data_IF_329252559333
#
_entry.id   IF_329252559333
#
_cell.length_a   1.000
_cell.length_b   1.000
_cell.length_c   1.000
_cell.angle_alpha   90.00
_cell.angle_beta   90.00
_cell.angle_gamma   90.00
#
_symmetry.space_group_name_H-M   'P 1'
#
loop_
_entity.id
_entity.type
_entity.pdbx_description
1 polymer ?
#
# COMPACT_ATOMS: atom_id res chain seq x y z
N UNK A 1 -10.75 1.65 -7.06
CA UNK A 1 -12.05 1.53 -7.60
C UNK A 1 -11.61 2.97 -8.95
N UNK A 2 -11.94 4.05 -8.95
CA UNK A 2 -12.00 5.24 -9.42
C UNK A 2 -10.59 5.17 -10.95
N UNK A 3 -9.85 4.31 -10.94
CA UNK A 3 -8.48 4.44 -11.90
C UNK A 3 -8.90 3.95 -12.39
N UNK A 4 -9.44 2.18 -12.38
CA UNK A 4 -9.02 1.11 -13.25
C UNK A 4 -10.05 1.08 -14.48
N UNK A 5 -11.38 1.82 -14.62
CA UNK A 5 -12.20 1.99 -16.06
C UNK A 5 -11.38 3.17 -16.48
N UNK A 6 -10.90 4.08 -16.16
CA UNK A 6 -9.87 4.79 -17.21
C UNK A 6 -8.90 4.59 -17.32
N UNK A 7 -8.09 3.79 -16.95
CA UNK A 7 -6.68 3.10 -17.01
C UNK A 7 -7.06 1.81 -17.90
N UNK A 8 -7.85 1.20 -17.98
CA UNK A 8 -8.57 0.11 -19.09
C UNK A 8 -9.03 1.02 -20.51
N UNK A 9 -9.80 1.60 -20.50
CA UNK A 9 -10.06 2.78 -21.61
C UNK A 9 -8.75 3.62 -21.81
N UNK A 10 -8.08 4.18 -21.18
CA UNK A 10 -6.15 4.21 -21.99
C UNK A 10 -6.03 3.49 -22.49
N UNK A 11 -5.49 2.35 -22.04
CA UNK A 11 -4.65 1.32 -22.51
C UNK A 11 -5.60 0.36 -23.90
N UNK A 12 -6.93 0.56 -23.76
CA UNK A 12 -7.36 -0.29 -25.08
C UNK A 12 -7.62 1.03 -26.14
N UNK A 13 -8.12 2.34 -26.17
CA UNK A 13 -8.41 3.59 -26.55
C UNK A 13 -7.68 4.46 -26.75
N UNK A 14 -6.37 4.25 -26.60
CA UNK A 14 -5.54 5.37 -27.49
C UNK A 14 -5.08 5.38 -28.54
N UNK A 15 -5.21 5.86 -29.74
CA UNK A 15 -4.94 6.50 -30.62
C UNK A 15 -4.20 4.80 -31.29
N UNK A 16 -2.98 4.72 -30.71
CA UNK A 16 -2.10 3.65 -31.17
C UNK A 16 -3.17 2.23 -30.13
N UNK A 17 -4.01 2.11 -29.59
CA UNK A 17 -4.64 1.18 -28.82
C UNK A 17 -4.71 -0.10 -29.68
N UNK A 18 -5.00 -1.00 -28.82
CA UNK A 18 -5.62 -2.38 -29.54
C UNK A 18 -7.07 -1.99 -29.75
N UNK A 19 -7.91 -1.17 -29.69
CA UNK A 19 -9.40 -0.91 -29.99
C UNK A 19 -10.35 -2.01 -29.88
N UNK A 20 -10.03 -3.28 -28.42
CA UNK A 20 -10.46 -3.86 -28.13
C UNK A 20 -10.46 -5.25 -28.87
N UNK A 21 -9.87 -5.38 -30.33
CA UNK A 21 -9.14 -6.06 -30.64
C UNK A 21 -8.40 -7.03 -30.06
N UNK A 22 -8.63 -8.29 -29.62
CA UNK A 22 -7.55 -9.31 -29.22
C UNK A 22 -6.30 -10.06 -30.09
N UNK A 23 -7.17 -10.66 -31.26
CA UNK A 23 -6.48 -11.36 -31.96
C UNK A 23 -6.30 -10.85 -33.79
N UNK A 24 -5.74 -10.54 -34.21
CA UNK A 24 -5.55 -9.97 -36.08
C UNK A 24 -5.66 -11.51 -36.41
N UNK A 25 -6.69 -11.75 -37.19
CA UNK A 25 -6.88 -12.95 -38.23
C UNK A 25 -6.25 -12.96 -39.52
N UNK A 26 -5.82 -12.06 -40.14
CA UNK A 26 -5.01 -11.76 -41.03
C UNK A 26 -3.55 -12.46 -40.72
N UNK A 27 -2.99 -11.33 -39.77
CA UNK A 27 -1.54 -11.47 -39.43
C UNK A 27 -1.36 -12.87 -38.60
N UNK A 28 -2.48 -13.54 -38.01
CA UNK A 28 -2.17 -14.82 -37.17
C UNK A 28 -1.66 -13.78 -35.89
N UNK A 29 -1.49 -13.12 -35.46
CA UNK A 29 -1.31 -12.30 -34.25
C UNK A 29 -1.94 -11.84 -33.48
N UNK A 30 -1.29 -11.81 -32.26
CA UNK A 30 -2.17 -11.19 -31.06
C UNK A 30 -1.85 -9.52 -31.28
N UNK A 31 -3.04 -8.62 -31.02
CA UNK A 31 -2.49 -7.17 -30.94
C UNK A 31 -2.57 -7.02 -29.88
N UNK A 32 -1.44 -6.40 -29.71
CA UNK A 32 -0.89 -5.47 -28.39
C UNK A 32 -1.51 -6.01 -26.96
N UNK A 33 -0.64 -7.11 -27.04
CA UNK A 33 -0.79 -8.29 -25.47
C UNK A 33 -0.53 -7.20 -24.47
N UNK A 34 0.69 -6.71 -24.09
CA UNK A 34 0.86 -5.95 -22.87
C UNK A 34 -0.45 -5.41 -22.32
N UNK A 35 -0.90 -4.40 -23.44
CA UNK A 35 -2.30 -3.41 -22.91
C UNK A 35 -3.12 -4.02 -22.64
N UNK A 36 -3.32 -5.97 -23.24
CA UNK A 36 -4.21 -6.88 -22.46
C UNK A 36 -3.60 -6.74 -20.87
N UNK A 37 -2.28 -7.54 -20.94
CA UNK A 37 -1.89 -7.42 -19.23
C UNK A 37 -2.22 -6.68 -18.12
N UNK A 38 -1.79 -5.24 -19.05
CA UNK A 38 -1.98 -4.12 -18.21
C UNK A 38 -4.07 -3.90 -18.07
N UNK A 39 -4.72 -4.37 -19.10
CA UNK A 39 -5.85 -4.08 -19.06
C UNK A 39 -6.52 -5.32 -17.72
N UNK A 40 -6.29 -6.17 -17.82
CA UNK A 40 -6.19 -7.60 -16.64
C UNK A 40 -6.02 -7.16 -14.99
N UNK A 41 -4.77 -6.55 -15.03
CA UNK A 41 -4.46 -6.11 -13.68
C UNK A 41 -5.23 -4.80 -13.27
N UNK A 42 -5.38 -3.34 -14.06
CA UNK A 42 -6.18 -2.69 -13.43
C UNK A 42 -7.99 -3.28 -13.34
N UNK A 43 -8.24 -4.46 -14.27
CA UNK A 43 -9.38 -4.83 -13.57
C UNK A 43 -9.64 -5.69 -12.32
N UNK A 44 -8.51 -6.16 -11.98
CA UNK A 44 -8.65 -7.01 -10.63
C UNK A 44 -8.64 -6.16 -9.96
N UNK A 45 -7.48 -5.02 -10.10
CA UNK A 45 -7.61 -3.61 -8.68
C UNK A 45 -9.34 -2.96 -8.82
N UNK A 46 -9.91 -3.08 -9.81
CA UNK A 46 -11.14 -2.72 -9.80
C UNK A 46 -12.13 -3.09 -9.01
N UNK A 47 -11.84 -4.53 -9.09
CA UNK A 47 -12.30 -5.76 -8.36
C UNK A 47 -12.25 -5.16 -6.51
N UNK A 48 -10.92 -5.47 -5.91
CA UNK A 48 -10.42 -4.78 -5.01
C UNK A 48 -11.41 -3.80 -4.27
N UNK A 49 -11.02 -2.82 -5.14
CA UNK A 49 -11.88 -1.27 -4.77
C UNK A 49 -13.13 -1.23 -4.98
N UNK A 50 -13.69 -2.21 -5.40
CA UNK A 50 -14.96 -1.99 -5.17
C UNK A 50 -15.13 -3.25 -3.70
N UNK A 51 -14.52 -4.39 -3.64
CA UNK A 51 -14.87 -4.42 -2.62
C UNK A 51 -14.61 -3.98 -1.24
N UNK A 52 -13.79 -3.14 -1.48
CA UNK A 52 -13.34 -1.81 -0.19
C UNK A 52 -14.75 -1.26 -0.38
N UNK A 53 -15.30 -0.69 -1.40
CA UNK A 53 -16.53 0.01 -1.42
C UNK A 53 -17.74 -0.39 -0.33
N UNK A 54 -18.12 -1.89 -0.78
CA UNK A 54 -18.79 -2.65 -0.47
C UNK A 54 -18.88 -3.01 0.87
N UNK A 55 -17.65 -3.26 2.05
CA UNK A 55 -16.94 -3.24 3.11
C UNK A 55 -17.40 -2.13 3.78
N UNK A 56 -17.27 -1.20 3.27
CA UNK A 56 -16.79 0.10 4.35
C UNK A 56 -18.86 0.40 4.05
N UNK A 57 -19.31 -0.11 3.15
CA UNK A 57 -20.96 0.70 3.34
C UNK A 57 -21.71 -0.41 4.30
N UNK A 58 -22.71 0.35 4.60
CA UNK A 58 -24.19 -0.71 5.28
C UNK A 58 -24.29 -1.72 4.71
N UNK A 59 -23.87 -2.51 3.50
CA UNK A 59 -24.45 -3.32 2.83
C UNK A 59 -23.84 -4.68 3.86
N UNK A 60 -24.55 -5.62 3.67
CA UNK A 60 -23.96 -7.06 4.21
C UNK A 60 -22.96 -7.41 2.89
N UNK A 61 -21.42 -7.07 3.84
CA UNK A 61 -20.34 -8.00 3.26
C UNK A 61 -19.76 -8.74 4.10
N UNK A 62 -18.94 -10.24 3.54
CA UNK A 62 -18.38 -10.85 3.94
C UNK A 62 -17.26 -10.10 5.13
N UNK A 63 -16.57 -10.75 6.10
CA UNK A 63 -15.48 -10.48 6.78
C UNK A 63 -14.66 -10.86 5.90
N UNK A 64 -13.50 -9.67 5.98
CA UNK A 64 -12.72 -10.42 4.93
C UNK A 64 -12.36 -10.24 3.27
N UNK A 65 -13.67 -9.85 2.64
CA UNK A 65 -13.34 -9.84 1.32
C UNK A 65 -13.00 -8.77 0.84
N UNK A 66 -12.43 -7.50 1.49
CA UNK A 66 -11.68 -6.55 1.55
C UNK A 66 -10.40 -6.77 0.59
N UNK A 67 -10.05 -8.18 2.01
CA UNK A 67 -8.13 -8.09 2.08
C UNK A 67 -8.35 -9.03 0.89
N UNK A 68 -9.37 -9.89 1.16
CA UNK A 68 -9.23 -11.27 -0.01
C UNK A 68 -9.05 -10.53 -1.28
N UNK A 69 -9.99 -9.72 -1.75
CA UNK A 69 -9.95 -8.78 -2.66
C UNK A 69 -8.79 -8.13 -3.31
N UNK A 70 -8.17 -7.84 -2.34
CA UNK A 70 -6.24 -7.09 -2.78
C UNK A 70 -5.69 -8.20 -2.68
N UNK A 71 -5.53 -8.96 -2.24
CA UNK A 71 -4.19 -10.35 -2.13
C UNK A 71 -4.81 -10.32 -3.42
N UNK A 72 -5.94 -11.14 -3.94
CA UNK A 72 -5.71 -11.39 -5.40
C UNK A 72 -5.24 -10.60 -6.72
N UNK A 73 -5.89 -9.53 -6.26
CA UNK A 73 -5.24 -8.02 -7.17
C UNK A 73 -3.81 -8.42 -7.34
N UNK A 74 -3.14 -8.11 -5.96
CA UNK A 74 -1.62 -8.26 -6.27
C UNK A 74 -0.53 -9.74 -6.07
N UNK A 75 -1.78 -10.82 -6.23
CA UNK A 75 -1.12 -12.34 -6.94
C UNK A 75 -1.60 -12.32 -8.48
N UNK A 76 -2.41 -11.33 -9.18
CA UNK A 76 -2.72 -11.35 -10.48
C UNK A 76 -1.74 -10.39 -11.23
N UNK A 77 -1.17 -9.34 -10.39
CA UNK A 77 -0.04 -8.70 -10.84
C UNK A 77 1.50 -9.68 -10.87
N UNK A 78 1.30 -10.15 -9.47
CA UNK A 78 2.71 -10.56 -9.59
C UNK A 78 2.55 -12.02 -10.89
N UNK A 79 1.62 -12.79 -10.78
CA UNK A 79 1.22 -13.52 -11.51
C UNK A 79 1.46 -13.36 -13.42
N UNK A 80 0.83 -12.37 -14.12
CA UNK A 80 1.03 -11.52 -15.40
C UNK A 80 2.69 -11.05 -15.35
N UNK A 81 3.10 -10.22 -14.28
CA UNK A 81 4.79 -9.31 -14.45
C UNK A 81 5.84 -11.00 -14.14
N UNK A 82 5.59 -12.40 -13.66
CA UNK A 82 6.18 -13.03 -13.76
C UNK A 82 6.61 -14.16 -15.44
N UNK A 83 5.16 -13.67 -16.23
CA UNK A 83 5.53 -13.93 -17.68
C UNK A 83 5.72 -13.22 -18.51
N UNK A 84 5.49 -11.46 -18.27
CA UNK A 84 6.16 -10.50 -19.01
C UNK A 84 7.65 -10.92 -19.11
N UNK A 85 8.60 -11.73 -17.94
CA UNK A 85 10.04 -11.15 -18.03
C UNK A 85 10.75 -12.77 -19.02
N UNK A 86 9.87 -12.98 -19.47
CA UNK A 86 10.47 -14.62 -20.14
C UNK A 86 11.21 -14.02 -21.08
N UNK A 87 12.49 -14.53 -21.67
CA UNK A 87 13.50 -14.06 -22.73
C UNK A 87 13.99 -12.82 -22.57
N UNK A 88 13.81 -11.97 -21.94
CA UNK A 88 14.96 -10.75 -21.17
C UNK A 88 16.41 -11.00 -20.77
N UNK A 89 17.03 -10.31 -20.66
CA UNK A 89 18.59 -10.13 -20.66
C UNK A 89 18.70 -10.62 -18.60
N UNK A 90 19.79 -11.51 -18.29
CA UNK A 90 20.13 -11.73 -17.19
C UNK A 90 19.93 -10.39 -16.25
N UNK A 91 20.40 -9.31 -15.98
CA UNK A 91 19.88 -8.19 -15.60
C UNK A 91 18.76 -8.00 -15.39
N UNK A 92 17.44 -8.03 -16.11
CA UNK A 92 16.03 -7.27 -16.82
C UNK A 92 15.62 -8.42 -16.14
N UNK A 93 15.52 -9.51 -15.97
CA UNK A 93 15.28 -10.80 -15.20
C UNK A 93 15.53 -10.65 -13.78
N UNK A 94 15.94 -10.69 -13.48
CA UNK A 94 16.62 -10.54 -12.10
C UNK A 94 15.82 -9.27 -11.58
N UNK A 95 16.01 -7.90 -11.75
CA UNK A 95 15.56 -6.54 -11.34
C UNK A 95 13.98 -7.12 -10.80
N UNK A 96 13.41 -7.54 -11.99
CA UNK A 96 12.23 -8.07 -11.72
C UNK A 96 11.80 -9.26 -10.88
N UNK A 97 12.15 -10.08 -10.80
CA UNK A 97 12.34 -11.42 -10.32
C UNK A 97 12.60 -10.74 -8.49
N UNK A 98 13.16 -9.26 -8.20
CA UNK A 98 13.11 -9.02 -6.97
C UNK A 98 11.76 -8.79 -6.96
N UNK A 99 10.92 -7.75 -7.45
CA UNK A 99 9.93 -6.89 -7.61
C UNK A 99 8.68 -8.37 -7.16
N UNK A 100 9.04 -9.25 -7.59
CA UNK A 100 7.78 -10.42 -7.42
C UNK A 100 8.05 -10.87 -6.10
N UNK A 101 8.72 -10.89 -5.54
CA UNK A 101 9.33 -11.11 -4.06
C UNK A 101 8.32 -10.33 -2.78
N UNK A 102 8.52 -9.13 -3.54
CA UNK A 102 7.61 -7.83 -2.61
C UNK A 102 6.27 -7.90 -3.09
N UNK A 103 6.00 -8.65 -4.02
CA UNK A 103 4.29 -8.40 -4.56
C UNK A 103 3.47 -9.55 -4.26
N UNK A 104 4.12 -10.84 -4.47
CA UNK A 104 4.16 -12.10 -3.96
C UNK A 104 3.93 -12.12 -2.36
N UNK A 105 4.64 -11.58 -1.60
CA UNK A 105 4.57 -11.20 -0.29
C UNK A 105 3.59 -10.64 0.19
N UNK A 106 3.49 -9.60 -0.79
CA UNK A 106 2.45 -8.48 -0.14
C UNK A 106 0.72 -9.07 -0.16
N UNK A 107 0.61 -10.34 -1.13
CA UNK A 107 -0.17 -11.05 -1.44
C UNK A 107 -0.34 -11.86 -0.46
N UNK A 108 0.72 -12.35 -0.16
CA UNK A 108 0.71 -13.75 0.79
C UNK A 108 0.23 -13.10 2.55
N UNK A 109 0.98 -11.52 2.07
CA UNK A 109 0.42 -11.14 3.88
C UNK A 109 -0.86 -11.11 3.53
N UNK A 110 -1.44 -10.03 2.71
CA UNK A 110 -2.77 -9.90 2.81
C UNK A 110 -3.66 -10.76 2.91
N UNK A 111 -3.16 -11.94 2.47
CA UNK A 111 -4.25 -12.61 2.71
C UNK A 111 -4.49 -13.44 3.98
N UNK A 112 -3.42 -13.54 4.45
CA UNK A 112 -2.93 -14.24 6.18
C UNK A 112 -4.44 -12.86 7.09
N UNK A 113 -3.95 -12.10 6.29
CA UNK A 113 -5.03 -11.04 6.91
C UNK A 113 -6.42 -11.13 6.99
N UNK A 114 -7.00 -12.20 6.00
CA UNK A 114 -8.30 -12.56 5.87
C UNK A 114 -8.50 -12.99 6.86
N UNK A 115 -7.98 -14.24 7.87
CA UNK A 115 -7.98 -14.93 9.19
C UNK A 115 -7.36 -14.18 9.96
N UNK A 116 -6.27 -13.44 10.60
CA UNK A 116 -5.71 -12.54 11.40
C UNK A 116 -5.70 -11.23 10.86
N UNK A 117 -6.96 -11.01 10.97
CA UNK A 117 -7.82 -9.43 10.76
C UNK A 117 -6.95 -8.16 11.87
N UNK A 118 -6.73 -8.59 13.11
CA UNK A 118 -6.12 -7.69 14.07
C UNK A 118 -5.39 -8.00 14.64
N UNK A 119 -4.16 -8.38 13.17
CA UNK A 119 -2.59 -8.49 13.93
C UNK A 119 -1.65 -7.28 13.71
N UNK A 120 -1.17 -6.00 14.32
CA UNK A 120 -1.25 -5.09 13.95
C UNK A 120 0.74 -5.83 13.17
N UNK A 121 1.24 -6.42 13.55
CA UNK A 121 2.31 -7.11 12.52
C UNK A 121 2.02 -7.10 10.99
N UNK A 122 1.03 -8.18 11.04
CA UNK A 122 0.56 -8.72 9.33
C UNK A 122 0.39 -6.82 8.65
N UNK A 123 -0.13 -5.94 9.56
CA UNK A 123 0.01 -5.14 8.83
C UNK A 123 1.01 -3.76 8.44
N UNK A 124 1.84 -3.98 9.55
CA UNK A 124 3.06 -3.30 9.62
C UNK A 124 3.70 -4.05 8.38
N UNK A 125 3.68 -5.51 8.41
CA UNK A 125 4.54 -5.76 7.37
C UNK A 125 4.01 -6.24 5.70
N UNK A 126 2.97 -6.13 5.77
CA UNK A 126 1.96 -5.30 4.62
C UNK A 126 3.11 -4.13 3.63
N UNK A 127 2.49 -3.25 4.93
CA UNK A 127 2.64 -2.00 4.79
C UNK A 127 4.32 -1.64 3.93
N UNK A 128 5.25 -2.43 4.75
CA UNK A 128 7.03 -2.39 4.80
C UNK A 128 6.71 -2.89 3.05
N UNK A 129 6.24 -4.06 2.65
CA UNK A 129 6.41 -4.91 1.35
C UNK A 129 5.27 -3.64 0.29
N UNK A 130 4.62 -2.78 0.47
CA UNK A 130 3.85 -2.23 -0.31
C UNK A 130 4.99 -0.85 -0.56
N UNK A 131 5.84 -0.46 0.60
CA UNK A 131 6.98 0.31 0.50
C UNK A 131 8.15 0.12 -0.43
N UNK A 132 8.12 -1.33 -0.23
CA UNK A 132 9.29 -1.85 -1.13
C UNK A 132 9.03 -2.09 -2.78
N UNK A 133 7.71 -2.54 -2.67
CA UNK A 133 7.08 -2.80 -3.91
C UNK A 133 7.57 -1.44 -5.08
N UNK A 134 6.83 -0.39 -4.34
CA UNK A 134 6.80 0.58 -4.85
C UNK A 134 8.39 1.48 -5.17
N UNK A 135 9.07 1.78 -4.50
CA UNK A 135 10.30 1.82 -4.11
C UNK A 135 11.63 1.15 -5.72
N UNK A 136 11.48 0.21 -4.97
CA UNK A 136 11.78 -0.70 -6.31
C UNK A 136 11.32 -1.18 -7.55
N UNK A 137 9.94 -0.74 -8.16
CA UNK A 137 9.43 -0.19 -8.98
C UNK A 137 10.29 0.63 -9.89
N UNK A 138 10.36 2.19 -9.18
CA UNK A 138 11.09 3.41 -9.79
C UNK A 138 12.66 2.71 -9.77
N UNK A 139 12.83 1.73 -9.25
CA UNK A 139 14.68 1.16 -8.75
C UNK A 139 15.26 0.46 -10.49
N UNK A 140 14.05 -0.35 -11.06
CA UNK A 140 13.91 -0.86 -12.42
C UNK A 140 14.03 0.16 -13.19
N UNK A 141 12.95 1.40 -13.14
CA UNK A 141 13.52 2.39 -14.31
C UNK A 141 14.53 3.20 -14.50
N UNK A 142 14.95 3.47 -13.30
CA UNK A 142 16.29 3.63 -13.36
C UNK A 142 17.91 2.77 -14.12
N UNK A 143 17.39 1.63 -13.60
CA UNK A 143 18.81 0.58 -13.95
C UNK A 143 18.20 0.28 -16.06
N UNK A 144 16.74 0.09 -15.84
CA UNK A 144 16.66 -0.27 -17.27
C UNK A 144 16.55 0.96 -18.35
N UNK A 145 16.20 2.48 -17.47
CA UNK A 145 16.18 3.77 -18.49
C UNK A 145 17.07 4.64 -17.61
N UNK A 146 18.57 4.81 -17.57
CA UNK A 146 19.13 5.50 -16.99
C UNK A 146 18.57 6.90 -17.44
N UNK A 147 18.08 8.20 -16.27
CA UNK A 147 17.62 9.43 -16.59
C UNK A 147 18.95 9.78 -17.27
N UNK A 148 18.04 11.15 -18.14
CA UNK A 148 19.51 11.83 -19.20
C UNK A 148 20.38 10.60 -19.89
N UNK A 149 20.00 9.82 -20.64
CA UNK A 149 21.23 8.84 -21.46
C UNK A 149 22.53 8.71 -20.64
N UNK A 150 21.98 8.56 -19.48
CA UNK A 150 23.56 8.23 -18.68
C UNK A 150 24.22 6.69 -19.21
N UNK A 151 24.99 6.51 -18.38
CA UNK A 151 25.81 5.14 -19.14
C UNK A 151 25.01 3.96 -18.97
N UNK A 152 25.00 3.14 -19.47
CA UNK A 152 23.94 1.62 -19.38
C UNK A 152 24.69 0.89 -18.66
N UNK A 153 23.74 0.13 -18.10
CA UNK A 153 24.36 -1.30 -17.24
C UNK A 153 25.03 -2.51 -17.93
N UNK A 154 26.11 -3.09 -17.80
CA UNK A 154 25.99 -4.33 -18.64
C UNK A 154 25.42 -5.15 -17.92
N UNK A 155 24.23 -5.91 -18.34
CA UNK A 155 22.81 -6.17 -18.15
C UNK A 155 23.69 -8.84 -17.94
N UNK A 156 24.82 -8.60 -18.85
CA UNK A 156 25.38 -9.86 -18.41
C UNK A 156 26.39 -9.89 -17.13
N UNK A 157 26.76 -8.65 -16.88
CA UNK A 157 27.57 -8.82 -15.51
C UNK A 157 27.05 -9.16 -14.14
N UNK A 158 27.73 -10.14 -13.99
CA UNK A 158 27.22 -10.82 -12.57
C UNK A 158 27.65 -9.75 -11.37
N UNK A 159 28.35 -8.98 -11.38
CA UNK A 159 29.14 -8.14 -10.37
C UNK A 159 27.16 -6.86 -9.83
N UNK A 160 26.42 -6.85 -11.49
CA UNK A 160 25.85 -5.73 -11.52
C UNK A 160 24.42 -6.81 -10.97
N UNK A 161 24.73 -7.85 -10.53
CA UNK A 161 23.40 -8.56 -10.10
C UNK A 161 23.46 -9.16 -8.99
N UNK A 162 24.95 -8.81 -8.23
CA UNK A 162 25.02 -8.88 -6.94
C UNK A 162 24.76 -7.52 -6.50
N UNK A 163 25.29 -6.37 -6.65
CA UNK A 163 25.12 -5.15 -6.26
C UNK A 163 23.61 -4.74 -6.17
N UNK A 164 22.63 -5.03 -7.46
CA UNK A 164 21.39 -4.91 -7.72
C UNK A 164 20.55 -5.73 -6.36
N UNK A 165 21.07 -6.80 -5.73
CA UNK A 165 20.74 -7.84 -4.72
C UNK A 165 20.95 -6.66 -3.17
N UNK A 166 21.88 -6.00 -3.25
CA UNK A 166 22.55 -5.56 -2.45
C UNK A 166 21.92 -4.02 -1.93
N UNK A 167 21.22 -3.57 -3.29
CA UNK A 167 20.16 -2.24 -3.38
C UNK A 167 18.81 -2.78 -2.71
N UNK A 168 18.58 -4.29 -3.12
CA UNK A 168 17.38 -4.25 -2.79
C UNK A 168 17.10 -4.60 -0.99
N UNK A 169 17.90 -5.31 -0.22
CA UNK A 169 18.21 -5.00 1.13
C UNK A 169 18.14 -3.62 1.72
N UNK A 170 18.73 -3.09 1.13
CA UNK A 170 18.80 -1.66 1.63
C UNK A 170 17.56 -0.54 1.23
N UNK A 171 16.96 -0.85 0.31
CA UNK A 171 15.81 -0.60 -0.34
C UNK A 171 14.54 -0.77 1.32
N UNK A 172 14.99 -2.27 1.57
CA UNK A 172 13.85 -3.36 2.58
C UNK A 172 14.30 -2.47 3.89
N UNK A 173 15.54 -2.12 4.14
CA UNK A 173 15.96 -1.94 5.17
C UNK A 173 15.35 -0.30 5.92
N UNK A 174 15.10 0.07 4.67
CA UNK A 174 14.88 1.77 4.52
C UNK A 174 13.36 1.87 5.06
N UNK A 175 12.67 1.07 4.33
CA UNK A 175 11.25 0.35 4.26
C UNK A 175 10.87 0.51 5.52
N UNK A 176 11.40 -0.62 6.21
CA UNK A 176 11.22 -0.84 7.54
C UNK A 176 11.80 0.31 8.83
N UNK A 177 12.42 1.12 7.98
CA UNK A 177 12.64 2.23 9.29
C UNK A 177 11.31 3.21 9.12
N UNK A 178 11.12 3.53 7.75
CA UNK A 178 9.73 4.43 7.66
C UNK A 178 8.97 3.62 8.46
N UNK A 179 8.21 2.26 8.84
CA UNK A 179 7.26 1.78 9.27
C UNK A 179 7.59 2.07 10.64
N UNK A 180 9.08 1.86 11.04
CA UNK A 180 9.36 1.97 12.74
C UNK A 180 9.07 3.16 12.92
N UNK A 181 9.21 4.31 12.44
CA UNK A 181 9.24 5.87 11.97
C UNK A 181 7.80 6.38 12.86
N UNK A 182 7.07 5.64 11.65
CA UNK A 182 5.53 6.50 11.44
C UNK A 182 4.79 5.72 13.31
N UNK A 183 5.18 4.06 13.24
CA UNK A 183 4.55 3.95 14.23
C UNK A 183 4.88 4.15 15.76
N UNK A 184 6.21 4.72 15.54
CA UNK A 184 6.53 5.42 17.00
C UNK A 184 6.31 7.45 16.90
N UNK A 185 5.88 7.80 15.46
CA UNK A 185 5.42 9.25 15.46
C UNK A 185 3.47 9.34 16.16
N UNK A 186 3.04 7.91 15.31
CA UNK A 186 1.50 7.63 15.76
C UNK A 186 1.55 7.65 17.35
N UNK A 187 2.46 6.23 17.90
CA UNK A 187 2.50 6.04 19.56
C UNK A 187 2.55 7.32 20.48
N UNK A 188 3.44 7.56 19.91
CA UNK A 188 4.36 9.47 20.80
C UNK A 188 2.32 10.09 20.37
N UNK A 189 1.80 10.66 19.51
CA UNK A 189 0.77 11.26 19.08
C UNK A 189 0.01 10.95 20.26
N UNK A 190 -0.34 9.42 20.04
CA UNK A 190 -1.47 8.95 21.02
C UNK A 190 -1.16 9.42 22.40
N UNK A 191 -0.34 8.94 22.77
CA UNK A 191 0.18 9.25 24.28
C UNK A 191 0.26 10.41 24.76
N UNK A 192 0.98 11.46 23.93
CA UNK A 192 0.64 12.59 24.02
C UNK A 192 -0.87 13.27 24.31
N UNK A 193 -1.56 13.02 23.31
CA UNK A 193 -2.99 13.59 23.68
C UNK A 193 -3.65 12.62 24.92
N UNK A 194 -3.85 11.60 25.10
CA UNK A 194 -4.28 11.04 25.91
C UNK A 194 -3.60 11.53 27.68
N UNK A 195 -2.45 11.83 27.59
CA UNK A 195 -1.63 13.29 28.89
C UNK A 195 -2.53 13.73 29.09
N UNK A 196 -2.97 14.96 27.66
CA UNK A 196 -3.56 16.10 27.89
C UNK A 196 -4.98 16.11 28.09
N UNK A 197 -5.49 14.79 27.93
CA UNK A 197 -6.98 14.80 28.35
C UNK A 197 -6.92 14.53 29.52
N UNK A 198 -6.03 13.78 30.05
CA UNK A 198 -5.90 13.25 31.74
C UNK A 198 -5.96 14.71 32.37
N UNK A 199 -4.66 15.35 31.85
CA UNK A 199 -4.62 17.03 32.35
C UNK A 199 -5.86 17.90 32.04
N UNK A 200 -6.50 17.88 31.66
CA UNK A 200 -7.31 18.70 31.07
C UNK A 200 -8.80 18.20 32.05
N UNK A 201 -9.08 17.00 32.37
CA UNK A 201 -10.09 16.65 33.16
C UNK A 201 -9.46 16.72 34.86
N UNK A 202 -8.67 16.85 35.22
CA UNK A 202 -7.90 16.78 36.64
C UNK A 202 -8.20 18.30 36.80
N UNK A 203 -8.19 19.38 35.65
CA UNK A 203 -7.86 21.16 36.22
C UNK A 203 -10.18 21.01 36.17
N UNK A 204 -10.40 20.71 35.41
CA UNK A 204 -11.91 20.57 35.41
C UNK A 204 -12.67 20.52 36.94
N UNK A 205 -11.65 18.96 37.05
CA UNK A 205 -12.61 18.64 38.58
C UNK A 205 -11.73 19.28 39.56
N UNK A 206 -11.20 19.78 39.53
CA UNK A 206 -10.24 20.81 40.48
C UNK A 206 -11.01 22.01 40.79
N UNK A 207 -11.43 22.49 39.18
CA UNK A 207 -12.10 23.91 39.47
C UNK A 207 -14.34 23.24 39.80
N UNK A 208 -14.34 22.38 39.45
CA UNK A 208 -15.82 22.12 40.12
C UNK A 208 -15.63 22.12 41.91
N UNK A 209 -15.12 21.38 42.01
CA UNK A 209 -14.75 20.92 43.52
C UNK A 209 -14.32 22.33 44.45
N UNK A 210 -13.88 23.34 44.10
CA UNK A 210 -13.48 24.83 44.49
C UNK A 210 -14.82 25.74 44.12
N UNK A 211 -15.16 25.54 43.17
CA UNK A 211 -16.59 26.57 43.31
C UNK A 211 -17.95 25.68 44.20
N UNK A 212 -17.70 24.43 44.43
CA UNK A 212 -18.95 23.64 45.27
C UNK A 212 -18.39 23.82 46.77
N UNK A 213 -17.15 24.48 47.21
CA UNK A 213 -16.36 24.47 48.16
C UNK A 213 -16.85 26.36 48.54
N UNK A 214 -16.49 26.97 47.74
CA UNK A 214 -17.17 28.43 47.34
C UNK A 214 -18.70 28.62 47.75
N UNK A 215 -19.43 27.99 46.85
CA UNK A 215 -20.54 28.10 47.03
C UNK A 215 -21.54 27.88 48.48
N UNK A 216 -20.68 26.58 49.11
CA UNK A 216 -21.25 26.24 50.61
C UNK A 216 -20.60 27.22 51.21
N UNK A 217 -19.44 27.89 51.25
CA UNK A 217 -19.51 28.82 52.13
C UNK A 217 -20.07 30.27 52.53
N UNK A 218 -20.46 30.46 50.55
CA UNK A 218 -21.18 31.77 50.43
C UNK A 218 -22.58 31.71 51.59
N UNK A 219 -23.35 30.17 51.79
CA UNK A 219 -24.25 29.85 52.55
C UNK A 219 -24.14 29.93 53.70
N UNK A 220 -23.32 29.06 53.96
CA UNK A 220 -23.36 29.14 55.44
C UNK A 220 -23.26 30.21 56.01
N UNK A 221 -22.31 31.85 55.38
CA UNK A 221 -22.10 33.18 55.67
C UNK A 221 -23.64 33.76 55.57
N UNK A 222 -24.10 33.75 54.69
CA UNK A 222 -25.65 33.99 54.93
C UNK A 222 -26.33 33.56 55.87
N UNK A 223 -26.52 32.43 56.29
CA UNK A 223 -27.15 31.74 57.76
C UNK A 223 -26.46 32.50 58.78
N UNK A 224 -25.74 32.71 59.10
CA UNK A 224 -25.16 33.46 59.78
C UNK A 224 -25.05 34.92 60.42
N UNK A 225 -25.97 35.47 59.24
CA UNK A 225 -26.08 37.03 59.20
C UNK A 225 -27.99 37.04 59.25
N UNK A 226 -28.63 35.96 59.38
CA UNK A 226 -29.80 36.03 60.08
C UNK A 226 -30.25 36.01 61.55
#
# INVERSE_FOLDING_TARGET
AAFSPPGIMAEQFVPDGPHARLYNREDHAWVKLMNWQHSTMYLFYGVSGIADLLTASPLPAPPGLDRLALSLALFVEGFLFYFHVHSRTPLDVHVHSLLLVAVFGGAASTFLEVFLRDSPVLQLFRASLAILQGTWFWQIGFVLYPPGGGEQWDEKDHNNIMFITMCYCWHYAAALLVIAGNYTAVWCCVRRRAAREGEDMEIRLLKTSSSDTSSHKALLQESEEE
#
